data_IF_424710210171
#
_entry.id   IF_424710210171
#
_cell.length_a   1.000
_cell.length_b   1.000
_cell.length_c   1.000
_cell.angle_alpha   90.00
_cell.angle_beta   90.00
_cell.angle_gamma   90.00
#
_symmetry.space_group_name_H-M   'P 1'
#
loop_
_entity.id
_entity.type
_entity.pdbx_description
1 polymer ?
#
# COMPACT_ATOMS: atom_id res chain seq x y z
N UNK A 1 13.85 10.89 -36.13
CA UNK A 1 12.94 10.01 -35.55
C UNK A 1 13.42 8.79 -34.85
N UNK A 2 13.49 8.52 -33.32
CA UNK A 2 13.39 7.57 -32.47
C UNK A 2 13.22 8.17 -31.39
N UNK A 3 11.93 8.18 -30.75
CA UNK A 3 11.57 8.12 -29.40
C UNK A 3 11.50 7.10 -28.80
N UNK A 4 12.44 7.78 -27.93
CA UNK A 4 13.10 6.74 -26.86
C UNK A 4 12.07 6.45 -25.87
N UNK A 5 11.30 5.20 -26.23
CA UNK A 5 10.39 4.65 -25.21
C UNK A 5 11.22 4.49 -23.84
N UNK A 6 10.96 4.89 -23.06
CA UNK A 6 11.29 4.70 -21.89
C UNK A 6 10.79 3.79 -21.43
N UNK A 7 11.31 2.84 -20.67
CA UNK A 7 10.62 1.49 -20.19
C UNK A 7 9.04 2.03 -19.53
N UNK A 8 8.05 1.41 -19.48
CA UNK A 8 6.69 1.34 -18.81
C UNK A 8 6.89 0.56 -17.80
N UNK A 9 7.27 1.65 -16.37
CA UNK A 9 6.82 0.92 -15.51
C UNK A 9 5.42 -0.01 -14.99
N UNK A 10 5.99 -1.28 -14.43
CA UNK A 10 4.45 -1.83 -14.62
C UNK A 10 3.64 -1.55 -13.70
N UNK A 11 2.22 -1.63 -14.44
CA UNK A 11 0.80 -0.94 -13.92
C UNK A 11 0.91 -1.65 -12.46
N UNK A 12 1.19 -2.68 -12.10
CA UNK A 12 1.23 -2.81 -10.76
C UNK A 12 2.47 -3.51 -10.46
N UNK A 13 3.63 -2.67 -9.82
CA UNK A 13 4.97 -3.19 -9.41
C UNK A 13 4.49 -4.69 -8.28
N UNK A 14 5.84 -5.22 -8.26
CA UNK A 14 5.63 -6.30 -7.59
C UNK A 14 6.07 -5.77 -5.84
N UNK A 15 5.58 -6.14 -4.74
CA UNK A 15 5.95 -6.07 -3.44
C UNK A 15 7.28 -5.85 -3.30
N UNK A 16 8.17 -7.04 -4.19
CA UNK A 16 9.49 -6.88 -3.79
C UNK A 16 10.61 -5.52 -4.66
N UNK A 17 9.65 -4.93 -5.91
CA UNK A 17 9.69 -3.60 -6.41
C UNK A 17 9.84 -2.49 -5.25
N UNK A 18 8.73 -2.77 -4.42
CA UNK A 18 8.06 -1.46 -3.91
C UNK A 18 8.70 -1.30 -2.56
N UNK A 19 9.43 -2.72 -1.98
CA UNK A 19 10.49 -2.40 -0.67
C UNK A 19 11.37 -2.01 -1.12
N UNK A 20 11.71 -1.58 -2.51
CA UNK A 20 13.34 -0.79 -2.80
C UNK A 20 12.38 0.40 -3.15
N UNK A 21 11.98 1.12 -3.47
CA UNK A 21 11.05 1.95 -3.84
C UNK A 21 11.28 3.15 -2.46
N UNK A 22 12.11 4.34 -3.12
CA UNK A 22 12.16 5.33 -2.05
C UNK A 22 11.01 6.25 -1.02
N UNK A 23 9.93 6.24 -2.07
CA UNK A 23 8.67 6.78 -1.38
C UNK A 23 7.99 5.85 -0.66
N UNK A 24 7.87 4.04 -0.72
CA UNK A 24 7.38 3.38 -0.34
C UNK A 24 7.72 3.19 1.38
N UNK A 25 9.14 3.00 1.05
CA UNK A 25 10.17 3.11 2.35
C UNK A 25 9.87 4.42 3.66
N UNK A 26 9.63 5.61 2.83
CA UNK A 26 9.35 6.82 3.39
C UNK A 26 7.82 6.71 3.86
N UNK A 27 7.06 6.52 2.80
CA UNK A 27 6.17 6.30 3.80
C UNK A 27 5.25 5.65 4.88
N UNK A 28 6.37 4.57 4.79
CA UNK A 28 6.15 3.16 5.63
C UNK A 28 6.50 3.51 6.97
N UNK A 29 8.01 4.55 6.93
CA UNK A 29 8.84 5.23 8.32
C UNK A 29 7.69 5.99 8.88
N UNK A 30 6.94 6.83 7.95
CA UNK A 30 6.17 7.60 8.58
C UNK A 30 4.97 6.80 9.33
N UNK A 31 4.33 6.06 8.58
CA UNK A 31 3.29 5.69 9.92
C UNK A 31 3.64 4.68 10.78
N UNK A 32 4.89 3.78 10.76
CA UNK A 32 5.25 3.08 11.56
C UNK A 32 5.65 4.26 12.86
N UNK A 33 6.27 5.70 12.82
CA UNK A 33 6.54 6.68 13.71
C UNK A 33 5.15 7.27 14.26
N UNK A 34 4.22 6.39 13.46
CA UNK A 34 2.60 7.46 14.13
C UNK A 34 1.86 6.13 15.02
N UNK A 35 2.10 4.94 14.34
CA UNK A 35 1.71 3.78 15.14
C UNK A 35 2.27 3.93 17.13
N UNK A 36 4.05 4.10 16.89
CA UNK A 36 4.36 3.73 18.30
C UNK A 36 4.06 5.08 19.02
N UNK A 37 3.12 6.38 18.63
CA UNK A 37 2.40 7.27 19.81
C UNK A 37 1.24 7.12 19.82
N UNK A 38 0.94 5.37 19.66
CA UNK A 38 -0.80 5.31 19.18
C UNK A 38 -1.14 4.27 20.94
N UNK A 39 -2.17 4.40 21.64
CA UNK A 39 -1.83 3.58 22.42
C UNK A 39 -2.61 1.92 22.07
N UNK A 40 -2.26 0.93 22.72
CA UNK A 40 -2.97 -0.39 22.63
C UNK A 40 -4.14 -0.75 21.44
N UNK A 41 -5.00 0.21 22.31
CA UNK A 41 -6.15 -0.08 21.55
C UNK A 41 -6.54 0.39 20.55
N UNK A 42 -5.99 1.79 20.08
CA UNK A 42 -6.01 2.63 18.80
C UNK A 42 -4.94 2.29 18.09
N UNK A 43 -3.83 1.53 18.05
CA UNK A 43 -3.40 0.40 17.35
C UNK A 43 -3.91 -0.79 17.04
N UNK A 44 -5.37 -1.60 17.69
CA UNK A 44 -5.99 -2.45 17.11
C UNK A 44 -6.95 -2.17 16.13
N UNK A 45 -7.58 -0.51 16.61
CA UNK A 45 -8.80 -0.02 15.54
C UNK A 45 -7.93 0.00 14.16
N UNK A 46 -6.55 0.97 14.13
CA UNK A 46 -5.96 0.88 13.27
C UNK A 46 -5.82 -0.38 12.18
N UNK A 47 -5.37 -1.22 12.90
CA UNK A 47 -5.39 -2.64 12.32
C UNK A 47 -6.60 -2.88 11.44
N UNK A 48 -7.76 -3.41 12.29
CA UNK A 48 -9.00 -3.49 12.59
C UNK A 48 -9.27 -2.84 11.01
N UNK A 49 -9.66 -1.23 10.81
CA UNK A 49 -9.87 -0.37 9.62
C UNK A 49 -8.89 -0.92 8.42
N UNK A 50 -7.62 -1.24 8.57
CA UNK A 50 -7.32 -1.69 6.96
C UNK A 50 -7.41 -3.37 6.97
N UNK A 51 -7.60 -3.68 7.74
CA UNK A 51 -8.37 -5.40 7.10
C UNK A 51 -9.56 -5.13 6.20
N UNK A 52 -10.34 -4.20 6.71
CA UNK A 52 -11.50 -4.02 6.50
C UNK A 52 -11.58 -3.02 5.07
N UNK A 53 -10.18 -2.19 4.93
CA UNK A 53 -10.43 -1.66 3.33
C UNK A 53 -10.08 -2.75 2.59
N UNK A 54 -9.51 -3.59 3.20
CA UNK A 54 -9.02 -5.00 2.14
C UNK A 54 -9.76 -6.01 1.67
N UNK A 55 -10.84 -6.38 2.78
CA UNK A 55 -11.65 -7.03 2.79
C UNK A 55 -13.16 -6.60 1.26
N UNK A 56 -13.24 -5.54 1.79
CA UNK A 56 -14.66 -5.05 0.71
C UNK A 56 -14.06 -4.40 -0.50
N UNK A 57 -12.62 -4.50 -0.71
CA UNK A 57 -11.86 -4.00 -1.96
C UNK A 57 -11.83 -5.50 -2.48
N UNK A 58 -12.48 -6.90 -1.79
CA UNK A 58 -12.07 -8.11 -2.41
C UNK A 58 -13.80 -8.20 -3.01
N UNK A 59 -14.73 -7.89 -1.83
CA UNK A 59 -15.90 -7.96 -1.81
C UNK A 59 -16.76 -7.20 -3.49
N UNK A 60 -15.99 -6.14 -3.46
CA UNK A 60 -16.55 -4.87 -4.84
C UNK A 60 -15.86 -5.30 -6.03
N UNK A 61 -14.60 -6.52 -5.92
CA UNK A 61 -14.24 -7.01 -7.12
C UNK A 61 -15.18 -8.75 -7.80
N UNK A 62 -15.77 -9.27 -6.86
CA UNK A 62 -16.74 -10.45 -6.85
C UNK A 62 -17.67 -10.14 -6.98
N UNK A 63 -18.23 -8.68 -7.20
CA UNK A 63 -19.82 -8.15 -7.73
C UNK A 63 -19.59 -7.45 -9.18
N UNK A 64 -18.48 -7.39 -9.69
CA UNK A 64 -18.49 -7.02 -11.02
C UNK A 64 -17.85 -8.16 -11.74
N UNK A 65 -18.32 -9.26 -11.31
CA UNK A 65 -18.24 -10.64 -12.76
C UNK A 65 -19.77 -10.97 -13.13
#
# INVERSE_FOLDING_TARGET
MDAETAPQAPLHPSEAAMARDPAAIAGRTQVEARLVRLTPDQRAAFWDAVRHCYVLGADSRRTRR
#
